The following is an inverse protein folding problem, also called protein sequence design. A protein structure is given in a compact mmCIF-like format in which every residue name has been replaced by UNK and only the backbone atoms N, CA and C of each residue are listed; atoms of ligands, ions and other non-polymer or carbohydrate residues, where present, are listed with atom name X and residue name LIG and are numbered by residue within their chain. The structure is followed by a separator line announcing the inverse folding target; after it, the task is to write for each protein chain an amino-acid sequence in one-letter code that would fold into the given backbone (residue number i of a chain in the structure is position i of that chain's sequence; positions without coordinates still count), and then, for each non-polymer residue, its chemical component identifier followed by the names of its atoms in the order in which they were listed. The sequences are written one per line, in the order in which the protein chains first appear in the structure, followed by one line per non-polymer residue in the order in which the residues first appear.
data_IF_595480424897
#
_entry.id   IF_595480424897
#
_cell.length_a   1.000
_cell.length_b   1.000
_cell.length_c   1.000
_cell.angle_alpha   90.00
_cell.angle_beta   90.00
_cell.angle_gamma   90.00
#
_symmetry.space_group_name_H-M   'P 1'
#
loop_
_entity.id
_entity.type
_entity.pdbx_description
1 polymer ?
#
# COMPACT_ATOMS: atom_id res chain seq x y z
N UNK A 1 -5.14 -10.37 5.59
CA UNK A 1 -5.32 -10.12 7.22
C UNK A 1 -4.24 -8.86 7.60
N UNK A 2 -4.72 -8.01 7.91
CA UNK A 2 -3.83 -7.07 8.49
C UNK A 2 -3.08 -7.18 9.76
N UNK A 3 -1.62 -7.24 9.55
CA UNK A 3 -0.78 -7.31 10.46
C UNK A 3 -0.14 -6.18 11.38
N UNK A 4 0.18 -5.51 10.47
CA UNK A 4 1.11 -4.27 10.34
C UNK A 4 0.69 -2.57 10.04
N UNK A 5 -0.78 -3.03 8.50
CA UNK A 5 -1.36 -1.99 8.37
C UNK A 5 -2.74 -1.82 8.81
N UNK A 6 -3.46 -0.85 8.35
CA UNK A 6 -4.65 -0.87 8.67
C UNK A 6 -5.04 0.32 6.81
N UNK A 7 -5.99 -0.10 6.53
CA UNK A 7 -6.75 0.64 5.31
C UNK A 7 -8.47 1.18 6.20
N UNK A 8 -8.77 2.37 6.00
CA UNK A 8 -9.75 2.73 6.40
C UNK A 8 -10.64 3.37 5.45
N UNK A 9 -11.85 3.26 4.85
CA UNK A 9 -12.88 4.28 3.75
C UNK A 9 -13.33 4.94 5.18
N UNK A 10 -13.21 6.61 4.85
CA UNK A 10 -13.77 7.23 5.80
C UNK A 10 -15.30 7.79 5.14
N UNK A 11 -16.46 8.23 6.08
CA UNK A 11 -17.75 8.67 5.46
C UNK A 11 -17.50 9.96 3.96
N UNK A 12 -16.05 10.73 4.05
CA UNK A 12 -16.23 11.65 2.92
C UNK A 12 -15.65 10.83 1.86
N UNK A 13 -15.35 9.92 1.43
CA UNK A 13 -14.94 8.68 0.88
C UNK A 13 -13.47 8.93 0.44
N UNK A 14 -12.89 9.60 1.04
CA UNK A 14 -11.14 9.60 1.09
C UNK A 14 -10.79 8.30 2.16
N UNK A 15 -9.38 7.34 1.72
CA UNK A 15 -9.42 5.91 1.92
C UNK A 15 -7.79 6.62 2.31
N UNK A 16 -7.95 5.63 3.58
CA UNK A 16 -6.34 6.08 5.00
C UNK A 16 -5.77 4.72 4.98
N UNK A 17 -4.68 5.03 4.79
CA UNK A 17 -3.86 3.73 4.94
C UNK A 17 -3.12 4.30 6.11
N UNK A 18 -2.95 3.44 7.06
CA UNK A 18 -2.05 4.05 8.48
C UNK A 18 -1.29 2.56 9.06
N UNK A 19 -0.50 2.88 9.29
CA UNK A 19 0.43 2.11 10.41
C UNK A 19 -0.63 1.59 11.99
N UNK A 20 -1.04 0.20 12.00
CA UNK A 20 -1.81 -0.25 12.87
C UNK A 20 -1.37 -0.47 14.55
N UNK A 21 0.21 -0.23 14.87
CA UNK A 21 1.15 -0.38 15.64
C UNK A 21 1.14 1.34 16.38
N UNK A 22 0.95 2.27 15.11
CA UNK A 22 1.51 3.50 15.53
C UNK A 22 0.14 4.48 15.49
N UNK A 23 -0.01 4.99 16.81
CA UNK A 23 -0.79 6.39 17.01
C UNK A 23 0.02 7.59 16.23
N UNK A 24 0.74 7.26 16.12
CA UNK A 24 1.03 9.21 15.80
C UNK A 24 0.56 9.71 14.31
N UNK A 25 -0.15 10.33 14.28
CA UNK A 25 -0.58 11.40 12.81
C UNK A 25 0.43 11.22 11.94
N UNK A 26 1.49 11.12 12.11
CA UNK A 26 2.69 11.12 10.96
C UNK A 26 2.69 9.89 9.97
N UNK A 27 2.28 8.89 10.48
CA UNK A 27 2.74 7.58 9.41
C UNK A 27 1.40 7.26 8.59
N UNK A 28 0.77 8.00 8.25
CA UNK A 28 -0.47 7.83 7.52
C UNK A 28 -0.23 8.78 6.17
N UNK A 29 -1.18 7.53 5.57
CA UNK A 29 -1.12 8.68 3.50
C UNK A 29 -2.53 8.42 3.57
N UNK A 30 -2.97 9.56 3.31
CA UNK A 30 -4.71 10.02 2.79
C UNK A 30 -4.77 9.91 1.28
N UNK A 31 -5.72 9.19 0.88
CA UNK A 31 -5.98 9.26 -0.86
C UNK A 31 -7.37 10.03 -0.82
N UNK A 32 -7.81 10.36 -1.91
CA UNK A 32 -8.89 11.20 -1.91
C UNK A 32 -10.23 10.25 -2.27
N UNK A 33 -9.80 9.03 -3.15
CA UNK A 33 -10.45 7.88 -3.08
C UNK A 33 -9.57 6.08 -2.58
N UNK A 34 -10.66 5.70 -2.35
CA UNK A 34 -10.03 3.78 -2.77
C UNK A 34 -9.49 3.63 -3.90
N UNK A 35 -10.24 4.11 -5.19
CA UNK A 35 -9.55 4.36 -6.45
C UNK A 35 -8.35 4.65 -6.69
N UNK A 36 -7.85 5.72 -6.05
CA UNK A 36 -6.78 6.40 -6.15
C UNK A 36 -5.59 5.47 -5.51
N UNK A 37 -5.75 4.62 -4.78
CA UNK A 37 -4.86 3.54 -4.23
C UNK A 37 -4.90 2.13 -5.01
N UNK A 38 -6.11 2.17 -5.78
CA UNK A 38 -6.08 1.13 -6.89
C UNK A 38 -5.21 1.90 -7.79
N UNK A 39 -5.79 2.25 -8.37
CA UNK A 39 -4.53 3.24 -9.78
C UNK A 39 -3.18 3.35 -9.77
N UNK A 40 -3.03 3.51 -8.47
CA UNK A 40 -1.38 3.63 -7.66
C UNK A 40 -0.96 2.32 -7.49
N UNK A 41 -1.52 0.98 -7.64
CA UNK A 41 -1.57 -0.41 -7.57
C UNK A 41 -1.20 -0.68 -9.04
N UNK A 42 -2.00 -0.60 -9.73
CA UNK A 42 -2.15 -0.49 -11.21
C UNK A 42 -1.04 -0.65 -12.08
N UNK A 43 -0.51 0.63 -11.84
CA UNK A 43 0.72 1.38 -12.12
C UNK A 43 2.27 0.47 -12.05
N UNK A 44 1.98 -0.10 -10.70
CA UNK A 44 3.39 -0.58 -10.24
C UNK A 44 3.57 -2.31 -11.30
N UNK A 45 4.96 -1.91 -11.50
CA UNK A 45 5.65 -3.03 -12.11
C UNK A 45 5.06 -4.97 -11.15
N UNK A 46 4.87 -5.99 -11.72
CA UNK A 46 4.62 -6.65 -11.19
C UNK A 46 5.41 -6.89 -9.79
N UNK A 47 6.53 -7.15 -9.61
CA UNK A 47 7.52 -7.10 -8.09
C UNK A 47 7.54 -5.39 -8.42
N UNK A 48 7.21 -4.83 -6.88
CA UNK A 48 7.48 -3.43 -6.96
C UNK A 48 7.91 -3.69 -5.58
N UNK A 49 8.88 -2.38 -5.06
CA UNK A 49 9.61 -1.80 -3.56
C UNK A 49 8.63 -0.51 -3.39
N UNK A 50 9.37 0.05 -2.45
CA UNK A 50 9.40 1.09 -1.80
C UNK A 50 9.50 2.39 -3.08
N UNK A 51 10.89 2.07 -3.51
CA UNK A 51 11.23 2.99 -4.78
C UNK A 51 10.24 2.84 -5.84
N UNK A 52 9.48 2.44 -6.21
CA UNK A 52 8.41 1.91 -7.30
C UNK A 52 7.84 3.02 -7.07
N UNK A 53 6.66 2.83 -5.98
CA UNK A 53 5.88 3.41 -4.77
C UNK A 53 5.77 5.03 -4.98
N UNK A 54 7.82 5.32 -4.73
CA UNK A 54 8.40 6.18 -4.43
C UNK A 54 7.88 7.35 -5.77
N UNK A 55 7.57 7.03 -6.99
CA UNK A 55 7.83 7.64 -8.31
C UNK A 55 6.15 8.51 -8.32
N UNK A 56 5.23 7.68 -7.93
CA UNK A 56 3.86 7.77 -8.21
C UNK A 56 3.32 8.97 -6.89
N UNK A 57 4.77 9.94 -6.33
CA UNK A 57 4.61 11.34 -5.35
C UNK A 57 4.08 10.90 -3.62
N UNK A 58 4.69 9.61 -3.93
CA UNK A 58 4.74 8.59 -2.21
C UNK A 58 6.10 9.11 -1.38
N UNK A 59 6.30 9.91 -0.65
CA UNK A 59 7.71 10.39 0.14
C UNK A 59 7.95 9.39 1.47
N UNK A 60 9.17 9.51 1.91
CA UNK A 60 9.69 8.81 2.86
C UNK A 60 8.97 7.63 3.47
N UNK A 61 8.80 7.58 4.64
CA UNK A 61 8.35 6.29 5.19
C UNK A 61 7.28 5.59 4.90
N UNK A 62 6.26 6.31 4.18
CA UNK A 62 5.01 6.08 3.86
C UNK A 62 4.75 4.99 2.30
N UNK A 63 6.36 5.24 1.53
CA UNK A 63 6.66 4.14 0.44
C UNK A 63 6.40 2.46 1.15
N UNK A 64 7.03 2.69 2.17
CA UNK A 64 6.95 1.03 3.08
C UNK A 64 5.60 0.86 3.25
N UNK A 65 4.98 1.69 3.78
CA UNK A 65 3.51 1.57 4.57
C UNK A 65 2.49 0.85 3.24
N UNK A 66 2.81 1.47 2.04
CA UNK A 66 1.76 1.06 0.80
C UNK A 66 2.62 0.07 0.49
N UNK A 67 3.70 -0.38 -0.02
CA UNK A 67 4.24 -1.85 -0.37
C UNK A 67 3.91 -2.72 0.65
N UNK A 68 3.50 -2.64 1.96
CA UNK A 68 3.20 -3.69 2.93
C UNK A 68 1.11 -3.80 2.95
N UNK A 69 0.75 -2.29 2.80
CA UNK A 69 -0.80 -2.29 2.68
C UNK A 69 -1.02 -3.43 1.68
N UNK A 70 -0.12 -3.14 0.51
CA UNK A 70 -0.71 -4.02 -0.85
C UNK A 70 -0.78 -5.56 -0.38
N UNK A 71 -0.03 -5.99 -0.05
CA UNK A 71 0.58 -7.07 0.64
C UNK A 71 0.09 -7.78 1.44
N UNK A 72 -0.49 -6.79 2.45
CA UNK A 72 -1.57 -7.07 3.62
C UNK A 72 -3.35 -7.44 3.26
N UNK A 73 -3.34 -6.56 2.01
CA UNK A 73 -4.99 -6.15 1.69
C UNK A 73 -5.49 -7.22 0.91
N UNK A 74 -6.59 -7.60 1.55
CA UNK A 74 -7.38 -8.76 0.51
C UNK A 74 -7.93 -8.47 -0.58
N UNK A 75 -7.78 -7.08 -1.13
CA UNK A 75 -8.82 -6.26 -2.26
C UNK A 75 -7.94 -6.01 -3.19
N UNK A 76 -6.40 -6.54 -2.89
CA UNK A 76 -5.13 -6.54 -3.92
C UNK A 76 -4.71 -7.94 -3.90
N UNK A 77 -4.33 -8.40 -5.33
CA UNK A 77 -3.66 -9.69 -5.56
C UNK A 77 -2.56 -9.51 -5.80
N UNK A 78 -1.91 -9.31 -4.63
CA UNK A 78 -0.25 -9.32 -4.35
C UNK A 78 -0.16 -9.98 -2.67
N UNK A 79 1.41 -10.63 -2.72
CA UNK A 79 2.23 -11.34 -1.56
C UNK A 79 3.21 -10.42 -1.17
N UNK A 80 4.08 -10.36 -0.27
CA UNK A 80 4.93 -9.90 0.57
C UNK A 80 6.12 -10.97 -0.29
N UNK A 81 7.04 -10.44 -1.44
CA UNK A 81 8.27 -11.57 -1.85
C UNK A 81 9.10 -11.47 -1.26
N UNK A 82 9.33 -10.12 -0.82
CA UNK A 82 10.71 -10.03 0.28
C UNK A 82 10.64 -8.82 1.17
N UNK A 83 11.29 -9.40 2.56
CA UNK A 83 11.27 -8.11 3.53
C UNK A 83 12.40 -7.37 3.90
N UNK A 84 14.12 -7.41 3.60
CA UNK A 84 14.83 -6.95 3.00
C UNK A 84 15.54 -6.77 1.88
N UNK A 85 14.78 -6.27 0.74
CA UNK A 85 14.44 -5.38 0.74
C UNK A 85 12.80 -5.68 0.98
N UNK A 86 12.04 -4.90 0.94
CA UNK A 86 10.44 -4.94 1.31
C UNK A 86 10.21 -4.50 -0.13
N UNK A 87 9.67 -5.97 -0.63
CA UNK A 87 9.05 -5.95 -1.81
C UNK A 87 7.89 -6.55 -1.60
N UNK A 88 7.04 -6.83 -2.72
CA UNK A 88 5.76 -6.77 -3.00
C UNK A 88 5.82 -7.54 -4.60
N UNK A 89 5.23 -8.76 -4.53
CA UNK A 89 4.78 -9.56 -6.20
C UNK A 89 3.69 -9.88 -6.12
N UNK A 90 2.39 -9.15 -7.31
CA UNK A 90 1.34 -9.25 -7.63
C UNK A 90 1.27 -10.73 -8.44
N UNK A 91 -0.26 -11.16 -7.53
CA UNK A 91 -0.23 -12.58 -7.55
C UNK A 91 -1.50 -12.75 -8.75
N UNK A 92 -2.49 -11.80 -9.30
CA UNK A 92 -3.12 -11.95 -10.16
C UNK A 92 -3.51 -11.64 -11.55
N UNK A 93 -2.03 -12.37 -11.88
CA UNK A 93 -2.14 -12.12 -13.64
C UNK A 93 -1.46 -13.75 -13.54
N UNK A 94 -2.37 -14.74 -13.56
CA UNK A 94 -2.16 -15.75 -15.19
C UNK A 94 -2.98 -15.25 -16.21
N UNK A 95 -2.11 -15.15 -16.70
CA UNK A 95 -2.48 -14.79 -18.43
C UNK A 95 -3.93 -14.47 -18.63
#
# INVERSE_FOLDING_TARGET
MFCDTVGVERPDGSYVVARRRADSTGHRKVFDRFAAVRRLYDGLPERFGAEDVSREGVTGGRRHLLVRHFAEHPGFDCELATRQPLTAHKTGEED
#
